data_IF_331536326046
#
_entry.id   IF_331536326046
#
_cell.length_a   1.000
_cell.length_b   1.000
_cell.length_c   1.000
_cell.angle_alpha   90.00
_cell.angle_beta   90.00
_cell.angle_gamma   90.00
#
_symmetry.space_group_name_H-M   'P 1'
#
loop_
_entity.id
_entity.type
_entity.pdbx_description
1 polymer ?
#
# COMPACT_ATOMS: atom_id res chain seq x y z
N UNK A 1 78.65 -5.17 45.51
CA UNK A 1 77.84 -5.60 44.21
C UNK A 1 76.23 -5.70 44.05
N UNK A 2 75.77 -5.10 44.22
CA UNK A 2 73.79 -5.02 44.31
C UNK A 2 73.57 -5.39 43.25
N UNK A 3 72.85 -6.65 42.24
CA UNK A 3 72.09 -6.63 41.16
C UNK A 3 70.72 -6.54 41.25
N UNK A 4 70.20 -5.19 40.74
CA UNK A 4 69.06 -4.98 41.07
C UNK A 4 68.16 -6.23 39.47
N UNK A 5 66.89 -6.70 39.89
CA UNK A 5 65.74 -7.38 39.02
C UNK A 5 65.29 -6.61 38.72
N UNK A 6 65.08 -6.19 37.39
CA UNK A 6 63.72 -5.15 36.36
C UNK A 6 62.99 -6.54 36.48
N UNK A 7 61.55 -6.47 36.79
CA UNK A 7 60.81 -6.97 36.50
C UNK A 7 59.84 -7.13 35.19
N UNK A 8 60.04 -7.26 34.03
CA UNK A 8 58.84 -6.78 33.10
C UNK A 8 57.11 -8.06 33.51
N UNK A 9 56.45 -6.62 33.93
CA UNK A 9 54.62 -7.12 33.82
C UNK A 9 54.49 -6.88 31.94
N UNK A 10 54.11 -7.94 31.54
CA UNK A 10 53.54 -8.01 30.17
C UNK A 10 51.87 -7.83 30.34
N UNK A 11 51.18 -7.14 30.23
CA UNK A 11 49.77 -6.27 30.43
C UNK A 11 49.14 -7.34 28.63
N UNK A 12 48.62 -8.15 28.71
CA UNK A 12 47.36 -8.99 27.87
C UNK A 12 46.89 -7.69 27.32
N UNK A 13 46.58 -7.34 26.85
CA UNK A 13 45.43 -6.52 26.35
C UNK A 13 44.29 -7.37 25.46
N UNK A 14 43.63 -7.60 26.23
CA UNK A 14 42.36 -8.62 25.37
C UNK A 14 42.09 -7.38 24.31
N UNK A 15 42.36 -7.50 22.96
CA UNK A 15 41.18 -6.67 22.45
C UNK A 15 39.82 -6.86 21.99
N UNK A 16 38.79 -6.83 22.90
CA UNK A 16 37.55 -7.42 22.29
C UNK A 16 37.28 -7.03 20.64
N UNK A 17 37.24 -7.76 20.19
CA UNK A 17 36.89 -7.27 18.78
C UNK A 17 35.34 -7.29 19.07
N UNK A 18 34.81 -5.78 18.87
CA UNK A 18 33.25 -5.97 18.87
C UNK A 18 32.79 -6.15 17.14
N UNK A 19 32.72 -7.42 16.43
CA UNK A 19 32.10 -7.79 16.04
C UNK A 19 30.55 -6.46 15.69
N UNK A 20 30.90 -5.07 14.85
CA UNK A 20 29.77 -4.54 14.32
C UNK A 20 29.07 -5.31 13.62
N UNK A 21 28.00 -5.97 14.11
CA UNK A 21 26.90 -6.64 13.13
C UNK A 21 26.13 -5.87 11.95
N UNK A 22 26.75 -5.93 10.34
CA UNK A 22 26.43 -4.82 9.90
C UNK A 22 24.84 -5.13 10.20
N UNK A 23 23.73 -4.09 9.90
CA UNK A 23 23.00 -3.70 9.99
C UNK A 23 22.25 -4.06 9.10
N UNK A 24 21.07 -5.45 8.85
CA UNK A 24 20.15 -5.81 7.50
C UNK A 24 19.94 -4.65 7.09
N UNK A 25 19.64 -4.53 6.02
CA UNK A 25 18.86 -3.33 5.29
C UNK A 25 17.78 -3.84 4.56
N UNK A 26 16.80 -3.60 4.70
CA UNK A 26 15.74 -4.46 3.69
C UNK A 26 14.75 -3.03 2.98
N UNK A 27 14.99 -3.17 1.83
CA UNK A 27 14.12 -1.71 1.05
C UNK A 27 12.88 -2.64 0.59
N UNK A 28 11.29 -1.49 1.19
CA UNK A 28 10.57 -1.96 0.83
C UNK A 28 10.12 -0.73 -0.34
N UNK A 29 9.41 -0.97 -1.35
CA UNK A 29 8.51 0.43 -2.39
C UNK A 29 7.64 -0.35 -2.83
N UNK A 30 6.55 1.26 -3.19
CA UNK A 30 5.58 0.64 -4.17
C UNK A 30 4.24 1.47 -3.86
N UNK A 31 3.15 0.51 -3.63
CA UNK A 31 1.84 0.80 -3.53
C UNK A 31 1.72 1.93 -2.14
N UNK A 32 1.44 3.25 -2.44
CA UNK A 32 0.71 4.03 -1.76
C UNK A 32 -0.60 3.22 -1.14
N UNK A 33 -1.51 2.36 -1.34
CA UNK A 33 -2.28 1.68 -0.46
C UNK A 33 -2.14 1.09 1.00
N UNK A 34 -0.68 0.17 0.05
CA UNK A 34 -0.15 -1.01 1.44
C UNK A 34 0.52 -0.09 2.52
N UNK A 35 1.05 1.29 1.87
CA UNK A 35 1.93 1.61 2.88
C UNK A 35 1.71 2.15 3.95
N UNK A 36 0.32 2.31 4.24
CA UNK A 36 0.51 2.55 5.70
C UNK A 36 0.09 1.00 6.53
N UNK A 37 -0.56 0.38 6.36
CA UNK A 37 -0.51 -1.31 6.93
C UNK A 37 1.32 -1.69 6.98
N UNK A 38 2.34 -1.46 5.55
CA UNK A 38 3.73 -1.69 6.31
C UNK A 38 4.71 -0.65 6.96
N UNK A 39 3.78 0.74 7.06
CA UNK A 39 4.57 1.39 7.98
C UNK A 39 4.39 0.66 9.06
N UNK A 40 3.13 0.66 9.93
CA UNK A 40 3.08 -0.31 11.30
C UNK A 40 3.44 -0.94 11.46
N UNK A 41 3.65 -2.17 10.23
CA UNK A 41 4.15 -3.42 10.28
C UNK A 41 6.09 -3.00 10.43
N UNK A 42 6.63 -2.65 9.94
CA UNK A 42 8.09 -2.05 10.14
C UNK A 42 8.75 -1.21 11.14
N UNK A 43 7.88 -0.33 11.76
CA UNK A 43 8.09 -0.08 13.14
C UNK A 43 8.04 -1.18 13.97
N UNK A 44 7.21 -1.98 13.93
CA UNK A 44 6.68 -3.13 15.27
C UNK A 44 7.74 -4.34 15.09
N UNK A 45 8.27 -4.03 13.59
CA UNK A 45 9.17 -5.32 13.57
C UNK A 45 10.52 -5.06 13.71
N UNK A 46 11.01 -3.67 13.51
CA UNK A 46 12.29 -2.70 13.59
C UNK A 46 12.32 -2.61 15.39
N UNK A 47 11.35 -2.95 16.20
CA UNK A 47 11.43 -2.69 17.36
C UNK A 47 11.88 -4.07 17.99
N UNK A 48 11.43 -5.01 17.73
CA UNK A 48 11.42 -6.62 17.45
C UNK A 48 13.29 -7.04 17.35
N UNK A 49 13.31 -6.60 16.13
CA UNK A 49 14.50 -6.91 15.30
C UNK A 49 15.87 -6.07 15.16
N UNK A 50 16.09 -5.25 16.31
CA UNK A 50 16.84 -3.36 15.84
C UNK A 50 18.07 -3.65 15.42
N UNK A 51 18.26 -5.19 14.95
CA UNK A 51 19.84 -5.52 13.92
C UNK A 51 19.58 -4.96 12.55
N UNK A 52 18.18 -4.85 12.28
CA UNK A 52 17.70 -4.98 10.84
C UNK A 52 16.69 -3.66 10.67
N UNK A 53 17.37 -3.14 9.86
CA UNK A 53 16.63 -1.81 9.35
C UNK A 53 15.82 -1.85 7.90
N UNK A 54 14.61 -0.91 7.90
CA UNK A 54 14.26 -1.39 6.63
C UNK A 54 13.60 0.29 6.67
N UNK A 55 14.20 0.27 4.64
CA UNK A 55 13.86 1.76 4.27
C UNK A 55 12.33 1.61 3.31
N UNK A 56 11.72 2.41 3.69
CA UNK A 56 10.16 2.01 3.37
C UNK A 56 9.80 3.44 1.93
N UNK A 57 9.48 3.38 1.15
CA UNK A 57 8.85 4.21 0.52
C UNK A 57 7.36 4.03 -0.36
N UNK A 58 6.35 4.95 -0.74
CA UNK A 58 5.61 4.59 -1.66
C UNK A 58 5.33 5.28 -2.77
N UNK A 59 5.15 4.61 -3.96
CA UNK A 59 4.77 5.01 -5.69
C UNK A 59 4.19 4.59 -6.15
N UNK A 60 3.82 3.95 -6.24
CA UNK A 60 2.71 2.93 -6.74
C UNK A 60 3.00 1.88 -7.06
N UNK A 61 2.06 0.82 -7.44
CA UNK A 61 2.36 -0.70 -7.62
C UNK A 61 3.15 -0.76 -8.66
N UNK A 62 3.03 -0.26 -10.13
CA UNK A 62 3.84 -0.24 -11.09
C UNK A 62 5.09 -0.11 -10.86
N UNK A 63 5.43 0.95 -9.62
CA UNK A 63 6.90 0.96 -9.36
C UNK A 63 7.84 0.61 -8.52
N UNK A 64 6.85 0.01 -7.47
CA UNK A 64 7.21 -1.21 -6.68
C UNK A 64 7.62 -2.79 -7.71
N UNK A 65 6.93 -2.86 -8.68
CA UNK A 65 6.48 -4.47 -9.12
C UNK A 65 8.25 -4.06 -10.18
N UNK A 66 8.41 -3.29 -10.77
CA UNK A 66 9.62 -2.46 -11.84
C UNK A 66 10.65 -2.46 -10.86
N UNK A 67 10.69 -2.07 -9.48
CA UNK A 67 12.23 -1.77 -8.64
C UNK A 67 12.53 -3.31 -8.32
N UNK A 68 11.61 -4.35 -7.78
CA UNK A 68 11.52 -5.44 -8.00
C UNK A 68 12.23 -7.04 -9.07
N UNK A 69 11.89 -5.84 -10.38
CA UNK A 69 12.27 -6.61 -11.31
C UNK A 69 13.52 -6.18 -12.03
N UNK A 70 14.23 -4.95 -11.37
CA UNK A 70 15.31 -4.44 -11.55
C UNK A 70 16.32 -4.33 -10.30
N UNK A 71 15.82 -5.24 -9.26
CA UNK A 71 16.64 -5.74 -7.79
C UNK A 71 17.19 -4.39 -7.09
N UNK A 72 16.53 -3.24 -7.56
CA UNK A 72 16.29 -1.99 -6.73
C UNK A 72 15.43 -1.82 -5.23
N UNK A 73 14.57 -3.37 -5.21
CA UNK A 73 13.93 -3.02 -3.90
C UNK A 73 13.82 -4.49 -3.64
N UNK A 74 13.84 -5.02 -2.22
CA UNK A 74 13.68 -6.50 -1.72
C UNK A 74 12.47 -7.00 -1.64
N UNK A 75 11.09 -6.28 -1.51
CA UNK A 75 9.78 -6.20 -1.36
C UNK A 75 9.08 -5.24 -1.63
N UNK A 76 8.30 -5.62 -2.87
CA UNK A 76 7.35 -4.92 -3.98
C UNK A 76 5.85 -5.12 -2.87
N UNK A 77 5.30 -3.89 -2.50
CA UNK A 77 3.94 -3.48 -1.98
C UNK A 77 3.25 -3.41 -3.54
N UNK A 78 1.72 -4.00 -3.83
CA UNK A 78 1.55 -4.14 -4.35
C UNK A 78 -0.32 -3.97 -4.19
N UNK A 79 -0.88 -3.27 -4.74
CA UNK A 79 -2.83 -3.57 -4.48
C UNK A 79 -3.28 -3.81 -5.92
N UNK A 80 -2.53 -4.72 -6.64
CA UNK A 80 -2.83 -5.66 -7.22
C UNK A 80 -2.19 -6.79 -8.28
N UNK A 81 -2.80 -7.54 -8.31
CA UNK A 81 -1.64 -8.94 -8.91
C UNK A 81 -0.75 -8.61 -9.61
N UNK A 82 0.20 -8.83 -9.77
CA UNK A 82 1.06 -8.96 -11.04
C UNK A 82 0.99 -9.38 -12.77
N UNK A 83 1.19 -8.56 -13.42
CA UNK A 83 0.11 -8.89 -14.72
C UNK A 83 1.26 -10.00 -15.30
N UNK A 84 1.05 -10.94 -16.43
CA UNK A 84 1.73 -11.83 -17.01
C UNK A 84 2.75 -11.67 -17.65
N UNK A 85 3.13 -10.02 -18.24
CA UNK A 85 4.00 -9.48 -18.77
C UNK A 85 5.11 -9.29 -17.43
N UNK A 86 4.62 -8.94 -16.34
CA UNK A 86 5.84 -8.67 -15.28
C UNK A 86 6.46 -9.82 -14.98
N UNK A 87 5.51 -10.98 -14.74
CA UNK A 87 5.83 -12.33 -14.08
C UNK A 87 6.63 -12.77 -15.26
N UNK A 88 6.69 -12.87 -16.84
CA UNK A 88 7.20 -13.36 -17.68
C UNK A 88 8.35 -12.55 -17.62
N UNK A 89 8.41 -11.13 -17.35
CA UNK A 89 9.99 -10.95 -17.21
C UNK A 89 10.98 -11.16 -16.56
N UNK A 90 10.12 -10.88 -15.19
CA UNK A 90 10.86 -11.53 -13.93
C UNK A 90 11.88 -12.58 -14.42
N UNK A 91 11.08 -14.01 -14.85
CA UNK A 91 11.66 -15.29 -15.11
C UNK A 91 12.74 -15.21 -16.45
N UNK A 92 12.38 -14.35 -17.14
CA UNK A 92 13.40 -13.89 -18.29
C UNK A 92 14.91 -13.70 -17.74
N UNK A 93 14.42 -12.97 -16.54
CA UNK A 93 16.31 -12.00 -15.80
C UNK A 93 16.59 -13.35 -14.68
N UNK A 94 15.86 -14.72 -14.84
CA UNK A 94 16.58 -15.38 -13.84
C UNK A 94 15.96 -15.25 -12.03
N UNK A 95 14.85 -14.38 -12.49
CA UNK A 95 14.16 -14.22 -10.78
C UNK A 95 12.48 -15.23 -11.23
N UNK A 96 11.89 -15.41 -10.06
CA UNK A 96 10.46 -15.81 -9.87
C UNK A 96 10.00 -15.20 -9.08
N UNK A 97 8.77 -14.03 -8.96
CA UNK A 97 8.13 -13.60 -7.87
C UNK A 97 7.22 -14.41 -7.23
N UNK A 98 7.81 -14.25 -5.63
CA UNK A 98 7.17 -15.02 -4.43
C UNK A 98 5.92 -14.22 -4.32
N UNK A 99 4.50 -14.23 -4.49
CA UNK A 99 3.71 -13.42 -3.57
C UNK A 99 3.29 -14.12 -2.59
N UNK A 100 2.62 -12.73 -1.66
CA UNK A 100 2.38 -13.12 -0.40
C UNK A 100 1.48 -12.34 0.08
N UNK A 101 -0.09 -12.73 -0.12
CA UNK A 101 -1.12 -12.04 0.28
C UNK A 101 -0.93 -10.91 1.60
N UNK A 102 -0.85 -9.67 2.32
CA UNK A 102 -0.66 -9.49 3.57
C UNK A 102 -2.16 -8.78 3.96
N UNK A 103 -3.26 -8.21 2.96
CA UNK A 103 -4.38 -7.71 3.87
C UNK A 103 -5.32 -7.91 2.52
N UNK A 104 -6.77 -7.98 3.24
CA UNK A 104 -7.67 -7.50 2.11
C UNK A 104 -8.18 -6.15 2.61
N UNK A 105 -8.53 -5.51 0.97
CA UNK A 105 -8.54 -4.17 1.25
C UNK A 105 -10.19 -4.14 0.36
N UNK A 106 -10.93 -2.32 0.69
CA UNK A 106 -11.87 -2.35 -0.36
C UNK A 106 -11.77 -0.42 -1.43
N UNK A 107 -11.45 -0.67 -2.33
CA UNK A 107 -11.33 0.64 -2.83
C UNK A 107 -13.02 1.39 -2.26
N UNK A 108 -13.04 2.63 -2.06
CA UNK A 108 -14.03 3.29 -1.58
C UNK A 108 -13.89 4.56 -1.95
N UNK A 109 -15.28 4.37 -2.88
CA UNK A 109 -15.49 6.01 -3.46
C UNK A 109 -15.82 7.08 -2.43
N UNK A 110 -15.42 8.07 -2.49
CA UNK A 110 -15.32 9.31 -1.15
C UNK A 110 -15.54 10.52 -1.87
N UNK A 111 -15.75 11.19 -0.81
CA UNK A 111 -16.52 12.44 -1.30
C UNK A 111 -15.73 13.57 -0.14
N UNK A 112 -16.46 14.88 -0.49
CA UNK A 112 -16.49 16.03 1.04
C UNK A 112 -17.36 15.71 1.72
N UNK A 113 -17.30 15.47 2.97
CA UNK A 113 -18.45 15.46 4.25
C UNK A 113 -19.59 16.58 3.82
N UNK A 114 -19.65 17.72 3.27
CA UNK A 114 -20.44 18.36 3.46
C UNK A 114 -21.40 18.33 1.81
N UNK A 115 -20.83 16.95 1.14
CA UNK A 115 -21.63 16.34 0.03
C UNK A 115 -22.83 15.76 0.48
N UNK A 116 -24.13 16.02 0.32
CA UNK A 116 -25.22 15.65 0.21
C UNK A 116 -25.32 14.09 -0.15
N UNK A 117 -25.37 13.78 -1.50
CA UNK A 117 -24.91 12.24 -2.10
C UNK A 117 -24.39 10.89 -0.70
N UNK A 118 -25.22 9.92 -0.91
CA UNK A 118 -24.71 9.07 0.40
C UNK A 118 -24.47 7.73 -0.45
N UNK A 119 -25.08 7.29 -1.44
CA UNK A 119 -25.49 5.84 -2.30
C UNK A 119 -25.12 6.65 -3.72
N UNK A 120 -24.10 6.06 -4.32
CA UNK A 120 -24.42 5.56 -6.14
C UNK A 120 -24.32 4.45 -6.73
N UNK A 121 -25.04 4.21 -7.90
CA UNK A 121 -24.49 2.78 -8.76
C UNK A 121 -23.20 2.68 -9.17
N UNK A 122 -22.62 1.68 -9.34
CA UNK A 122 -21.28 1.30 -10.32
C UNK A 122 -21.60 2.01 -11.55
N UNK A 123 -22.74 1.95 -11.85
CA UNK A 123 -22.70 2.84 -13.34
C UNK A 123 -22.95 4.10 -13.23
N UNK A 124 -23.82 5.03 -12.21
CA UNK A 124 -23.39 6.00 -11.73
C UNK A 124 -21.94 6.47 -11.59
N UNK A 125 -21.26 5.90 -10.92
CA UNK A 125 -19.87 6.16 -10.59
C UNK A 125 -18.93 6.02 -11.62
N UNK A 126 -19.34 4.98 -12.79
CA UNK A 126 -19.00 5.11 -13.99
C UNK A 126 -18.71 6.34 -14.98
N UNK A 127 -20.37 6.11 -14.96
CA UNK A 127 -20.41 7.96 -15.89
C UNK A 127 -20.16 8.95 -15.53
N UNK A 128 -20.09 9.36 -14.06
CA UNK A 128 -18.94 10.21 -13.69
C UNK A 128 -17.70 10.32 -13.95
N UNK A 129 -16.92 9.22 -13.80
CA UNK A 129 -15.73 9.31 -14.45
C UNK A 129 -15.57 9.40 -15.64
N UNK A 130 -16.12 8.73 -17.10
CA UNK A 130 -16.12 8.92 -17.96
C UNK A 130 -16.81 10.54 -18.18
N UNK A 131 -17.01 11.62 -17.42
CA UNK A 131 -18.22 12.67 -17.82
C UNK A 131 -19.23 12.49 -18.48
N UNK A 132 -20.07 11.41 -18.52
CA UNK A 132 -21.47 11.53 -18.85
C UNK A 132 -21.86 12.23 -18.16
N UNK A 133 -22.14 12.15 -16.45
CA UNK A 133 -22.69 12.71 -15.16
C UNK A 133 -21.45 13.75 -14.84
N UNK A 134 -21.67 15.13 -14.73
CA UNK A 134 -21.16 16.59 -14.63
C UNK A 134 -21.45 16.99 -13.75
N UNK A 135 -23.06 17.23 -13.02
CA UNK A 135 -23.63 17.30 -12.02
C UNK A 135 -24.16 16.79 -11.44
N UNK A 136 -23.70 17.27 -9.56
CA UNK A 136 -24.22 16.52 -8.94
C UNK A 136 -25.42 16.27 -8.33
N UNK A 137 -26.42 17.23 -9.10
CA UNK A 137 -27.89 17.27 -9.16
C UNK A 137 -28.57 15.65 -10.02
N UNK A 138 -27.89 15.79 -11.12
CA UNK A 138 -27.91 14.11 -11.73
C UNK A 138 -28.33 12.88 -10.41
N UNK A 139 -27.48 12.79 -10.14
CA UNK A 139 -27.20 11.84 -8.80
C UNK A 139 -27.68 12.82 -7.09
N UNK A 140 -28.74 13.51 -7.44
CA UNK A 140 -29.61 13.36 -6.10
C UNK A 140 -28.90 14.58 -5.48
N UNK A 141 -27.61 15.49 -5.71
CA UNK A 141 -26.51 16.38 -4.78
C UNK A 141 -27.62 17.69 -5.66
N UNK A 142 -26.54 18.71 -4.77
CA UNK A 142 -26.67 20.55 -5.09
C UNK A 142 -26.37 20.36 -6.67
N UNK A 143 -27.11 21.26 -6.77
CA UNK A 143 -26.41 22.00 -8.50
C UNK A 143 -25.15 22.14 -8.71
N UNK A 144 -24.00 21.59 -8.81
CA UNK A 144 -22.65 21.99 -8.23
C UNK A 144 -22.31 20.66 -9.22
N UNK A 145 -21.06 21.31 -10.28
CA UNK A 145 -20.17 20.48 -11.13
C UNK A 145 -19.23 19.69 -10.47
N UNK A 146 -19.24 18.11 -10.92
CA UNK A 146 -18.82 17.10 -10.27
C UNK A 146 -17.03 17.56 -10.84
N UNK A 147 -15.83 17.44 -9.99
CA UNK A 147 -14.75 17.16 -9.78
C UNK A 147 -13.78 16.48 -9.25
N UNK A 148 -13.60 15.88 -10.99
CA UNK A 148 -13.69 13.94 -11.26
C UNK A 148 -11.73 14.24 -10.46
N UNK A 149 -11.40 13.17 -9.15
CA UNK A 149 -10.32 12.65 -8.56
C UNK A 149 -9.78 11.19 -8.73
N UNK A 150 -8.83 10.98 -9.58
CA UNK A 150 -8.49 9.84 -10.02
C UNK A 150 -6.76 9.85 -9.88
N UNK A 151 -6.38 8.86 -9.88
CA UNK A 151 -4.61 8.15 -9.67
C UNK A 151 -4.36 8.62 -10.57
N UNK A 152 -2.47 8.02 -11.10
CA UNK A 152 -1.84 7.87 -12.33
C UNK A 152 -1.70 6.54 -12.60
N UNK A 153 -1.13 6.24 -13.55
CA UNK A 153 -0.92 5.13 -14.49
C UNK A 153 -0.45 3.90 -13.73
N UNK A 154 0.91 4.74 -12.60
CA UNK A 154 1.72 3.51 -11.59
C UNK A 154 0.32 3.12 -10.26
N UNK A 155 -0.20 3.72 -10.50
CA UNK A 155 -1.58 3.09 -9.16
C UNK A 155 -1.87 1.52 -9.47
N UNK A 156 -1.85 0.91 -8.92
CA UNK A 156 -2.08 -0.69 -8.92
C UNK A 156 -3.80 -0.33 -8.02
N UNK A 157 -4.43 0.49 -7.80
CA UNK A 157 -5.32 1.50 -7.17
C UNK A 157 -6.13 1.71 -8.53
N UNK A 158 -5.55 2.74 -9.19
CA UNK A 158 -6.06 2.78 -10.89
C UNK A 158 -6.76 2.08 -11.66
N UNK A 159 -5.35 1.05 -11.55
CA UNK A 159 -5.39 -0.47 -12.51
C UNK A 159 -6.82 -1.28 -12.06
N UNK A 160 -6.97 -1.49 -10.91
CA UNK A 160 -7.93 -2.26 -10.24
C UNK A 160 -9.10 -1.43 -10.71
N UNK A 161 -9.26 0.23 -10.67
CA UNK A 161 -10.45 0.38 -10.80
C UNK A 161 -11.11 0.39 -12.41
N UNK A 162 -9.90 0.74 -13.17
CA UNK A 162 -10.28 0.50 -14.42
C UNK A 162 -10.89 -0.32 -15.28
N UNK A 163 -10.43 -1.80 -14.24
CA UNK A 163 -11.09 -2.84 -14.58
C UNK A 163 -12.42 -3.30 -13.99
N UNK A 164 -12.45 -2.81 -12.77
CA UNK A 164 -13.97 -2.63 -12.33
C UNK A 164 -14.71 -1.79 -12.07
N UNK A 165 -14.35 -1.16 -12.76
CA UNK A 165 -15.57 0.72 -12.31
C UNK A 165 -15.64 0.46 -13.81
N UNK A 166 -14.23 0.80 -14.37
CA UNK A 166 -14.67 1.40 -15.56
C UNK A 166 -14.66 0.57 -17.24
N UNK A 167 -14.62 -0.55 -16.71
CA UNK A 167 -14.48 -1.79 -17.79
C UNK A 167 -14.07 -1.86 -19.35
N UNK A 168 -12.83 -1.01 -19.35
CA UNK A 168 -11.80 -0.45 -20.28
C UNK A 168 -12.25 0.86 -20.42
N UNK A 169 -13.65 1.68 -20.42
CA UNK A 169 -13.91 3.02 -20.38
C UNK A 169 -12.67 3.98 -20.03
N UNK A 170 -12.09 4.65 -20.46
CA UNK A 170 -11.41 5.80 -20.33
C UNK A 170 -11.85 6.60 -19.35
N UNK A 171 -10.90 6.99 -18.21
CA UNK A 171 -11.36 8.19 -17.44
C UNK A 171 -11.67 9.59 -17.75
N UNK A 172 -12.53 10.16 -17.61
CA UNK A 172 -12.22 11.57 -18.14
C UNK A 172 -10.70 12.40 -18.08
N UNK A 173 -10.34 13.10 -19.88
CA UNK A 173 -9.13 13.78 -19.67
C UNK A 173 -9.01 15.28 -18.57
N UNK A 174 -10.36 15.37 -17.96
CA UNK A 174 -10.46 16.78 -16.95
C UNK A 174 -10.13 16.32 -15.76
N UNK A 175 -10.29 15.00 -15.40
CA UNK A 175 -9.98 14.31 -13.82
C UNK A 175 -8.64 14.83 -13.51
N UNK A 176 -8.49 14.86 -12.25
CA UNK A 176 -7.07 15.47 -11.29
C UNK A 176 -6.47 14.23 -11.12
N UNK A 177 -5.81 14.09 -11.58
CA UNK A 177 -4.30 12.99 -11.16
C UNK A 177 -3.66 12.80 -10.29
N UNK A 178 -3.29 12.20 -8.99
CA UNK A 178 -3.12 12.19 -7.48
C UNK A 178 -2.04 10.89 -8.09
N UNK A 179 -0.83 11.50 -7.58
CA UNK A 179 0.16 9.97 -7.14
C UNK A 179 0.08 9.40 -5.72
N UNK A 180 -1.19 9.66 -5.13
CA UNK A 180 -1.20 9.13 -3.89
C UNK A 180 -2.62 8.70 -3.00
N UNK A 181 -2.96 7.50 -2.10
CA UNK A 181 -3.73 7.94 -1.46
C UNK A 181 -4.13 9.01 -0.66
N UNK A 182 -3.17 9.31 -0.17
CA UNK A 182 -2.84 10.53 0.82
C UNK A 182 -3.33 12.13 0.15
N UNK A 183 -2.60 12.24 -1.39
CA UNK A 183 -3.13 13.55 -1.91
C UNK A 183 -4.52 13.12 -2.47
N UNK A 184 -5.28 12.10 -2.92
CA UNK A 184 -6.41 11.66 -3.09
C UNK A 184 -7.39 12.47 -2.17
N UNK A 185 -7.10 11.95 -0.84
CA UNK A 185 -7.65 12.64 0.90
C UNK A 185 -7.74 13.40 0.82
N UNK A 186 -6.72 14.48 0.98
CA UNK A 186 -6.53 15.69 0.46
C UNK A 186 -7.28 16.75 -0.61
N UNK A 187 -7.17 16.42 -1.54
CA UNK A 187 -7.71 16.69 -2.52
C UNK A 187 -9.28 16.88 -1.93
N UNK A 188 -9.92 15.36 -1.90
CA UNK A 188 -11.58 15.41 -1.41
C UNK A 188 -11.78 15.92 0.13
N UNK A 189 -10.65 16.37 0.88
CA UNK A 189 -11.13 17.25 2.10
C UNK A 189 -11.64 18.17 1.86
N UNK A 190 -10.62 18.81 0.90
CA UNK A 190 -10.25 20.53 0.97
C UNK A 190 -11.74 20.86 -0.50
N UNK A 191 -12.68 20.06 -1.53
CA UNK A 191 -12.84 20.71 -2.08
C UNK A 191 -14.49 19.49 -2.17
N UNK A 192 -15.27 20.23 -1.88
CA UNK A 192 -17.04 20.16 -1.56
C UNK A 192 -17.57 19.01 -2.73
N UNK A 193 -17.06 19.87 -3.71
CA UNK A 193 -17.75 19.19 -5.52
C UNK A 193 -16.83 18.15 -6.08
N UNK A 194 -16.05 17.56 -5.45
CA UNK A 194 -14.63 16.47 -5.62
C UNK A 194 -15.03 14.67 -5.19
N UNK A 195 -15.24 14.06 -6.09
CA UNK A 195 -15.11 12.51 -5.72
C UNK A 195 -14.07 12.18 -6.35
N UNK A 196 -13.86 10.93 -5.19
CA UNK A 196 -12.23 10.44 -5.81
C UNK A 196 -12.35 8.95 -5.18
N UNK A 197 -11.70 8.40 -4.83
CA UNK A 197 -11.17 6.65 -4.46
C UNK A 197 -10.33 6.35 -3.58
N UNK A 198 -10.11 6.14 -2.52
CA UNK A 198 -8.76 5.57 -1.63
C UNK A 198 -9.01 3.52 -1.62
N UNK A 199 -8.37 3.53 -0.61
CA UNK A 199 -8.19 1.93 -0.02
C UNK A 199 -8.93 2.41 1.23
N UNK A 200 -9.37 1.22 1.74
CA UNK A 200 -10.87 0.95 3.25
C UNK A 200 -9.40 1.99 4.30
N UNK A 201 -8.19 1.21 4.50
CA UNK A 201 -7.51 2.38 5.23
C UNK A 201 -7.29 3.24 5.78
N UNK A 202 -7.29 4.43 4.60
CA UNK A 202 -7.40 5.90 4.42
C UNK A 202 -8.97 6.70 4.74
N UNK A 203 -9.92 5.81 5.12
CA UNK A 203 -11.13 6.96 5.61
C UNK A 203 -10.65 7.26 6.85
N UNK A 204 -11.20 8.74 6.40
CA UNK A 204 -10.77 9.55 7.91
C UNK A 204 -12.25 10.32 7.78
N UNK A 205 -12.46 11.24 9.03
CA UNK A 205 -13.39 12.06 9.67
C UNK A 205 -13.94 13.30 8.35
N UNK A 206 -12.41 13.44 7.71
CA UNK A 206 -12.56 14.49 7.01
C UNK A 206 -12.95 14.09 5.53
N UNK A 207 -12.77 13.06 5.08
CA UNK A 207 -13.70 12.41 4.07
C UNK A 207 -14.80 11.50 4.52
N UNK A 208 -15.74 11.75 3.20
CA UNK A 208 -17.46 10.62 3.05
C UNK A 208 -17.56 9.76 2.17
N UNK A 209 -17.03 8.20 2.74
CA UNK A 209 -17.28 6.98 2.14
C UNK A 209 -18.40 7.33 1.37
N UNK A 210 -18.97 7.02 0.30
CA UNK A 210 -20.14 6.28 -0.61
C UNK A 210 -20.42 4.76 -0.39
N UNK A 211 -21.77 4.79 -0.08
CA UNK A 211 -22.07 3.30 -0.65
C UNK A 211 -22.41 2.85 -1.57
N UNK A 212 -22.20 1.95 -2.54
CA UNK A 212 -23.02 1.17 -3.92
C UNK A 212 -23.82 0.61 -3.98
N UNK A 213 -25.01 0.69 -4.50
CA UNK A 213 -26.09 0.15 -4.54
C UNK A 213 -26.43 -0.12 -3.07
N UNK A 214 -26.58 0.71 -2.21
CA UNK A 214 -27.13 0.53 -1.12
C UNK A 214 -25.87 -0.47 0.62
N UNK A 215 -24.99 -1.23 -0.54
CA UNK A 215 -23.86 -1.84 0.17
C UNK A 215 -22.82 -0.38 0.76
N UNK A 216 -22.56 -0.84 2.06
CA UNK A 216 -20.98 -0.14 2.60
C UNK A 216 -20.14 -0.46 2.87
N UNK A 217 -18.81 0.36 2.42
CA UNK A 217 -17.40 -0.27 2.73
C UNK A 217 -17.12 -0.54 3.49
N UNK A 218 -16.98 -1.69 4.26
CA UNK A 218 -17.09 -1.79 5.75
C UNK A 218 -15.67 -3.07 5.74
N UNK A 219 -14.83 -3.34 7.01
CA UNK A 219 -13.97 -4.43 7.29
C UNK A 219 -14.76 -5.55 6.51
N UNK A 220 -15.65 -6.04 7.16
CA UNK A 220 -17.01 -7.08 7.27
C UNK A 220 -17.02 -7.40 5.81
N UNK A 221 -17.79 -6.37 4.74
CA UNK A 221 -18.20 -6.31 3.72
C UNK A 221 -17.10 -7.13 2.66
N UNK A 222 -15.61 -6.10 3.07
CA UNK A 222 -14.62 -6.21 2.32
C UNK A 222 -13.75 -7.86 2.23
N UNK A 223 -14.02 -8.08 3.54
CA UNK A 223 -13.64 -9.57 4.19
C UNK A 223 -14.83 -10.48 2.91
N UNK A 224 -16.03 -10.79 3.21
CA UNK A 224 -16.94 -11.65 2.52
C UNK A 224 -17.13 -11.34 1.25
N UNK A 225 -16.36 -10.49 0.64
CA UNK A 225 -16.41 -9.56 -0.91
C UNK A 225 -18.15 -9.33 -1.80
N UNK A 226 -18.62 -9.29 -0.15
CA UNK A 226 -19.97 -8.73 -0.56
C UNK A 226 -19.69 -6.92 -1.20
N UNK A 227 -18.77 -6.32 -0.88
CA UNK A 227 -18.41 -4.81 -1.17
C UNK A 227 -17.76 -5.38 -2.75
N UNK A 228 -18.29 -4.77 -3.69
CA UNK A 228 -17.90 -5.05 -5.02
C UNK A 228 -16.99 -4.82 -6.01
N UNK A 229 -15.83 -3.43 -4.83
CA UNK A 229 -14.62 -3.42 -5.11
C UNK A 229 -13.44 -3.82 -4.03
N UNK A 230 -13.79 -5.25 -3.22
CA UNK A 230 -12.72 -6.00 -2.87
C UNK A 230 -11.88 -6.51 -3.23
N UNK A 231 -10.55 -6.47 -2.95
CA UNK A 231 -9.12 -7.08 -3.20
C UNK A 231 -8.29 -7.44 -2.18
N UNK A 232 -7.16 -7.86 -2.63
CA UNK A 232 -6.25 -8.27 -2.13
C UNK A 232 -5.02 -7.46 -2.22
N UNK A 233 -4.22 -7.20 -1.05
CA UNK A 233 -2.93 -6.66 -1.05
C UNK A 233 -1.89 -7.73 -1.10
N UNK A 234 -1.13 -6.97 -1.74
CA UNK A 234 0.43 -7.84 -1.77
C UNK A 234 1.44 -7.22 -1.50
N UNK A 235 2.66 -8.15 -1.19
CA UNK A 235 4.11 -7.98 -1.21
C UNK A 235 4.53 -9.04 -2.20
N UNK A 236 5.34 -8.24 -2.76
CA UNK A 236 6.10 -9.59 -3.73
C UNK A 236 7.69 -9.33 -3.31
N UNK A 237 8.47 -10.72 -2.94
CA UNK A 237 9.79 -10.68 -3.15
C UNK A 237 10.28 -11.77 -4.46
N UNK A 238 11.69 -11.37 -4.50
CA UNK A 238 11.93 -12.54 -5.48
C UNK A 238 12.66 -14.19 -4.69
N UNK A 239 12.44 -14.89 -5.48
CA UNK A 239 13.30 -16.54 -4.66
C UNK A 239 14.22 -16.53 -4.40
N UNK A 240 14.78 -15.00 -4.50
CA UNK A 240 16.60 -15.61 -4.23
C UNK A 240 16.25 -14.19 -2.71
N UNK A 241 15.04 -13.76 -2.42
CA UNK A 241 14.89 -13.11 -0.79
C UNK A 241 16.13 -13.62 0.25
N UNK A 242 16.69 -12.84 0.67
CA UNK A 242 17.68 -12.68 1.65
C UNK A 242 16.94 -13.08 3.12
N UNK A 243 17.66 -13.39 4.41
CA UNK A 243 17.21 -14.01 5.54
C UNK A 243 16.32 -12.62 6.57
N UNK A 244 16.92 -11.46 6.44
CA UNK A 244 16.21 -10.37 6.94
C UNK A 244 14.91 -9.90 5.90
N UNK A 245 14.84 -10.33 4.93
CA UNK A 245 13.38 -9.99 3.79
C UNK A 245 13.06 -10.91 3.87
N UNK A 246 13.12 -12.53 4.39
CA UNK A 246 12.05 -13.28 4.75
C UNK A 246 11.87 -13.30 6.58
N UNK A 247 12.53 -12.71 7.11
CA UNK A 247 12.14 -12.45 8.20
C UNK A 247 10.94 -11.39 8.47
N UNK A 248 11.32 -10.04 7.81
CA UNK A 248 10.32 -9.22 7.39
C UNK A 248 8.68 -9.66 7.03
N UNK A 249 8.52 -10.62 5.99
CA UNK A 249 7.83 -11.44 5.42
C UNK A 249 6.84 -12.17 6.58
N UNK A 250 7.66 -12.98 7.21
CA UNK A 250 7.16 -13.52 8.40
C UNK A 250 6.37 -12.87 9.07
N UNK A 251 7.27 -11.76 9.57
CA UNK A 251 6.68 -11.11 10.60
C UNK A 251 5.45 -10.24 10.21
N UNK A 252 5.12 -9.84 8.96
CA UNK A 252 4.18 -9.10 8.35
C UNK A 252 2.83 -10.01 8.49
N UNK A 253 3.03 -11.23 8.12
CA UNK A 253 2.02 -12.45 7.87
C UNK A 253 1.83 -13.17 9.68
N UNK A 254 2.60 -12.44 10.50
CA UNK A 254 2.49 -13.47 11.70
C UNK A 254 1.15 -12.78 12.54
N UNK A 255 0.61 -13.31 13.75
CA UNK A 255 -0.27 -12.69 14.40
C UNK A 255 0.18 -11.19 14.84
N UNK A 256 1.17 -10.68 15.07
CA UNK A 256 1.39 -9.22 15.48
C UNK A 256 1.53 -8.53 14.31
N UNK A 257 2.05 -9.10 13.43
CA UNK A 257 2.31 -8.23 11.91
C UNK A 257 0.20 -8.04 11.85
N UNK A 258 -0.50 -9.14 11.24
CA UNK A 258 -1.81 -8.92 10.81
C UNK A 258 -2.81 -8.56 11.88
N UNK A 259 -2.32 -7.66 13.47
CA UNK A 259 -2.70 -6.76 14.34
C UNK A 259 -2.45 -5.63 13.56
N UNK A 260 -1.37 -5.39 13.46
CA UNK A 260 -1.11 -4.23 12.74
C UNK A 260 -1.87 -3.46 11.48
N UNK A 261 -1.81 -5.01 10.54
CA UNK A 261 -2.91 -4.40 8.90
C UNK A 261 -4.56 -4.19 9.68
N UNK A 262 -4.80 -4.63 10.84
CA UNK A 262 -6.67 -4.71 11.26
C UNK A 262 -6.56 -3.19 12.18
N UNK A 263 -5.19 -2.88 12.77
CA UNK A 263 -5.15 -1.44 13.26
C UNK A 263 -5.41 0.27 12.66
N UNK A 264 -4.19 -0.55 11.37
CA UNK A 264 -4.61 0.72 10.83
C UNK A 264 -5.95 0.24 9.31
N UNK A 265 -6.84 -0.10 10.08
CA UNK A 265 -8.59 -0.36 9.34
C UNK A 265 -8.39 -1.27 8.12
N UNK A 266 -7.00 -2.28 7.80
CA UNK A 266 -7.36 -3.25 6.88
C UNK A 266 -7.95 -4.24 7.40
N UNK A 267 -8.13 -5.20 6.63
CA UNK A 267 -8.58 -6.84 7.28
C UNK A 267 -7.54 -7.68 6.82
N UNK A 268 -7.60 -8.16 8.54
CA UNK A 268 -6.37 -9.33 7.78
C UNK A 268 -6.46 -10.49 7.55
N UNK A 269 -5.56 -11.08 6.93
CA UNK A 269 -5.55 -12.30 6.43
C UNK A 269 -6.16 -13.35 7.71
N UNK A 270 -6.23 -14.70 7.52
CA UNK A 270 -6.74 -15.32 8.16
C UNK A 270 -5.82 -16.70 8.11
N UNK A 271 -4.93 -16.87 8.96
CA UNK A 271 -3.77 -18.45 8.94
C UNK A 271 -4.19 -18.99 10.31
#
# INVERSE_FOLDING_TARGET
MKRTMVSVLVASVMGLASLAASAGNVVVNGSTTVLPAMQKITENFMKANPSIQVSLSGGGSGHGIKALMENTTDVAMASRDMKSAEVENMKKSGNEAVRHVVAIDAIVPVINPRNGVKDLTLQQIRDIYAGRIKNWKEVGGKNARITVVSRDSSSGTFETWESLVMKGERVQQRALLQASNGAVLQTIAKNPNAIGYVGLGYLTKDIKALSIGGVKATMKTAETFEWPLSRELYLFTNNHANADTKALINYALSKDGQASVKEVGFVPVAR
#
